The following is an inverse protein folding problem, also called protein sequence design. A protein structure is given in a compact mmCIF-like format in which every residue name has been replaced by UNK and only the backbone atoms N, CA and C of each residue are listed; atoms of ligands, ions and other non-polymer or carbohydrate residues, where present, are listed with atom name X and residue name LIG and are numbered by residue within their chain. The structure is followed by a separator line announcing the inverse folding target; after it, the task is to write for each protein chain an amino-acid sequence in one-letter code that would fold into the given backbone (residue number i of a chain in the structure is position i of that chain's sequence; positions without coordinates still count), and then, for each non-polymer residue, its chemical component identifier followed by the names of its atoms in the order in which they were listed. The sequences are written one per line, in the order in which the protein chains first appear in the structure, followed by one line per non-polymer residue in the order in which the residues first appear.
data_IF_385199847061
#
_entry.id   IF_385199847061
#
_cell.length_a   1.000
_cell.length_b   1.000
_cell.length_c   1.000
_cell.angle_alpha   90.00
_cell.angle_beta   90.00
_cell.angle_gamma   90.00
#
_symmetry.space_group_name_H-M   'P 1'
#
loop_
_entity.id
_entity.type
_entity.pdbx_description
1 polymer ?
#
# COMPACT_ATOMS: atom_id res chain seq x y z
N UNK A 1 7.14 11.59 19.54
CA UNK A 1 7.35 10.22 18.89
C UNK A 1 7.35 9.12 19.49
N UNK A 2 5.97 8.41 19.85
CA UNK A 2 6.17 6.88 20.70
C UNK A 2 6.55 5.77 20.08
N UNK A 3 7.17 4.78 20.59
CA UNK A 3 7.43 3.45 20.41
C UNK A 3 6.99 2.73 21.05
N UNK A 4 6.23 2.00 20.38
CA UNK A 4 5.48 0.86 21.59
C UNK A 4 5.01 -0.44 21.21
N UNK A 5 5.15 -1.68 21.58
CA UNK A 5 4.12 -3.08 21.06
C UNK A 5 2.89 -3.22 21.41
N UNK A 6 2.29 -2.32 21.99
CA UNK A 6 0.99 -2.18 22.92
C UNK A 6 -0.25 -1.63 21.70
N UNK A 7 -0.51 -2.28 20.93
CA UNK A 7 -1.52 -1.90 19.78
C UNK A 7 -3.01 -1.61 20.18
N UNK A 8 -3.41 -2.47 20.92
CA UNK A 8 -4.75 -2.33 22.23
C UNK A 8 -5.02 -1.01 22.99
N UNK A 9 -3.80 -0.91 23.22
CA UNK A 9 -3.85 0.80 23.59
C UNK A 9 -4.01 1.95 22.64
N UNK A 10 -2.79 2.03 21.90
CA UNK A 10 -2.41 3.06 20.60
C UNK A 10 -3.58 3.23 19.61
N UNK A 11 -4.12 2.32 19.03
CA UNK A 11 -4.67 1.99 17.97
C UNK A 11 -5.81 2.94 18.02
N UNK A 12 -6.90 2.83 18.73
CA UNK A 12 -8.11 2.65 19.18
C UNK A 12 -8.20 4.39 19.19
N UNK A 13 -6.84 5.23 19.14
CA UNK A 13 -6.80 6.71 19.70
C UNK A 13 -6.51 7.49 18.48
N UNK A 14 -5.62 6.44 17.11
CA UNK A 14 -5.14 6.83 16.15
C UNK A 14 -6.68 7.43 14.96
N UNK A 15 -6.73 8.82 13.81
CA UNK A 15 -7.12 8.76 13.48
C UNK A 15 -7.01 8.48 11.78
N UNK A 16 -5.21 8.32 11.95
CA UNK A 16 -5.10 7.76 10.43
C UNK A 16 -3.86 6.51 11.01
N UNK A 17 -4.04 5.74 10.55
CA UNK A 17 -3.63 4.10 10.55
C UNK A 17 -2.76 3.78 9.46
N UNK A 18 -1.07 3.67 9.19
CA UNK A 18 -1.01 2.73 8.21
C UNK A 18 0.23 2.03 8.62
N UNK A 19 -0.43 1.33 7.95
CA UNK A 19 0.08 -0.24 8.16
C UNK A 19 0.65 -0.55 7.29
N UNK A 20 2.49 -1.45 7.68
CA UNK A 20 3.32 -1.15 7.24
C UNK A 20 4.46 -3.05 7.06
N UNK A 21 3.69 -3.99 7.79
CA UNK A 21 4.24 -4.83 8.20
C UNK A 21 4.64 -6.20 7.29
N UNK A 22 5.42 -7.29 7.75
CA UNK A 22 5.48 -8.73 7.43
C UNK A 22 4.92 -9.56 7.85
N UNK A 23 3.88 -9.31 8.98
CA UNK A 23 3.16 -10.00 9.40
C UNK A 23 2.46 -11.28 8.81
N UNK A 24 2.59 -11.99 8.23
CA UNK A 24 1.66 -13.66 7.83
C UNK A 24 -0.18 -13.67 8.08
N UNK A 25 -0.64 -12.86 9.41
CA UNK A 25 -1.58 -13.45 9.35
C UNK A 25 -2.13 -11.97 9.93
N UNK A 26 -3.32 -11.31 9.63
CA UNK A 26 -4.35 -10.64 9.86
C UNK A 26 -4.22 -10.08 11.72
N UNK A 27 -4.27 -9.16 12.18
CA UNK A 27 -4.09 -8.76 13.66
C UNK A 27 -4.96 -7.41 13.89
N UNK A 28 -5.33 -6.60 13.09
CA UNK A 28 -5.58 -5.15 13.36
C UNK A 28 -7.24 -5.68 12.88
N UNK A 29 -8.34 -5.63 14.07
CA UNK A 29 -9.22 -5.61 14.32
C UNK A 29 -10.06 -5.17 14.03
N UNK A 30 -11.44 -4.70 14.30
CA UNK A 30 -12.29 -3.55 14.41
C UNK A 30 -12.40 -2.72 16.10
N UNK A 31 -11.87 -3.57 17.09
CA UNK A 31 -11.68 -3.28 18.71
C UNK A 31 -10.76 -2.37 18.43
N UNK A 32 -9.48 -2.61 17.44
CA UNK A 32 -8.63 -1.30 17.53
C UNK A 32 -8.53 -0.34 16.87
N UNK A 33 -9.71 0.01 16.10
CA UNK A 33 -9.92 1.07 15.28
C UNK A 33 -10.81 2.03 15.61
N UNK A 34 -10.63 3.61 16.31
CA UNK A 34 -11.41 4.29 16.04
C UNK A 34 -12.28 4.29 14.77
N UNK A 35 -13.41 4.95 15.56
CA UNK A 35 -14.67 5.38 14.62
C UNK A 35 -14.15 6.30 13.43
N UNK A 36 -14.91 6.24 12.45
CA UNK A 36 -14.46 7.22 11.42
C UNK A 36 -12.97 7.06 10.67
N UNK A 37 -11.90 6.23 11.51
CA UNK A 37 -10.03 6.06 10.62
C UNK A 37 -10.44 6.32 9.80
N UNK A 38 -8.85 6.53 9.13
CA UNK A 38 -8.61 6.59 7.78
C UNK A 38 -7.45 5.04 8.35
N UNK A 39 -7.42 4.10 7.47
CA UNK A 39 -6.35 2.91 7.58
C UNK A 39 -5.93 2.99 6.02
N UNK A 40 -4.71 2.87 5.53
CA UNK A 40 -3.89 2.63 4.58
C UNK A 40 -3.13 1.48 4.93
N UNK A 41 -3.28 0.30 4.19
CA UNK A 41 -2.48 -1.46 4.48
C UNK A 41 -2.22 -1.09 3.16
N UNK A 42 -0.80 -1.20 3.42
CA UNK A 42 0.22 -1.34 2.40
C UNK A 42 1.06 -2.96 2.94
N UNK A 43 0.31 -3.48 3.63
CA UNK A 43 0.97 -4.67 3.61
C UNK A 43 0.84 -6.47 2.86
N UNK A 44 1.55 -7.53 2.59
CA UNK A 44 1.15 -7.91 1.86
C UNK A 44 1.94 -9.49 2.95
N UNK A 45 1.00 -10.16 3.14
CA UNK A 45 -0.48 -10.17 3.04
C UNK A 45 -1.40 -9.08 4.01
N UNK A 46 -2.53 -9.00 3.88
CA UNK A 46 -2.98 -7.76 4.79
C UNK A 46 -2.89 -7.77 5.85
N UNK A 47 -2.83 -7.05 6.93
CA UNK A 47 -2.86 -7.03 8.20
C UNK A 47 -4.30 -6.74 9.29
N UNK A 48 -5.07 -6.16 8.41
CA UNK A 48 -6.75 -5.73 8.60
C UNK A 48 -7.41 -7.09 8.48
N UNK A 49 -8.47 -7.45 9.45
CA UNK A 49 -8.99 -8.49 9.45
C UNK A 49 -10.08 -8.76 8.41
N UNK A 50 -10.87 -9.78 6.92
CA UNK A 50 -11.01 -9.79 6.19
C UNK A 50 -12.53 -9.15 5.91
N UNK A 51 -13.11 -9.43 7.20
CA UNK A 51 -14.61 -8.78 7.41
C UNK A 51 -14.90 -7.36 7.75
N UNK A 52 -13.85 -6.74 8.19
CA UNK A 52 -13.28 -5.58 8.52
C UNK A 52 -14.32 -4.45 7.75
N UNK A 53 -14.30 -4.37 6.55
CA UNK A 53 -14.85 -3.50 5.66
C UNK A 53 -16.27 -3.64 5.49
N UNK A 54 -17.19 -4.91 5.54
CA UNK A 54 -18.16 -5.48 6.05
C UNK A 54 -18.54 -4.48 7.44
N UNK A 55 -18.17 -5.34 8.61
CA UNK A 55 -18.63 -4.70 10.21
C UNK A 55 -18.54 -3.12 10.19
N UNK A 56 -17.72 -2.36 9.38
CA UNK A 56 -17.26 -0.65 9.90
C UNK A 56 -17.13 -0.24 8.59
N UNK A 57 -18.41 0.15 8.06
CA UNK A 57 -19.03 0.89 7.19
C UNK A 57 -18.41 2.82 7.59
N UNK A 58 -18.49 2.47 8.75
CA UNK A 58 -17.58 4.25 8.82
C UNK A 58 -16.21 4.64 8.49
N UNK A 59 -15.81 3.35 8.38
CA UNK A 59 -14.01 3.41 8.01
C UNK A 59 -13.96 4.35 6.73
N UNK A 60 -12.49 4.56 6.41
CA UNK A 60 -12.28 4.53 5.03
C UNK A 60 -11.32 4.08 5.23
N UNK A 61 -11.35 2.79 4.55
CA UNK A 61 -9.78 1.76 4.31
C UNK A 61 -9.45 1.95 2.81
N UNK A 62 -8.37 2.05 3.01
CA UNK A 62 -7.41 2.17 1.43
C UNK A 62 -6.34 1.37 1.73
N UNK A 63 -6.04 0.54 0.46
CA UNK A 63 -5.00 -0.82 -0.11
C UNK A 63 -4.48 0.21 -0.59
N UNK A 64 -2.89 0.80 0.13
CA UNK A 64 -1.88 1.41 -0.69
C UNK A 64 -1.16 0.73 -1.36
N UNK A 65 -1.22 -0.27 -1.83
CA UNK A 65 -0.24 -1.21 -2.29
C UNK A 65 -0.20 -1.98 -3.89
N UNK A 66 -1.60 -1.48 -4.29
CA UNK A 66 -1.91 -1.06 -5.69
C UNK A 66 -2.03 -0.53 -6.57
N UNK A 67 -1.68 -0.75 -7.44
CA UNK A 67 -1.34 0.42 -9.08
C UNK A 67 -1.98 -0.31 -10.07
N UNK A 68 -3.15 0.64 -11.19
CA UNK A 68 -3.37 0.43 -12.55
C UNK A 68 -2.46 0.74 -13.17
N UNK A 69 -1.89 -0.42 -14.30
CA UNK A 69 -0.52 -0.41 -15.18
C UNK A 69 -1.73 0.70 -16.44
N UNK A 70 -1.11 1.03 -17.64
CA UNK A 70 -1.47 1.40 -18.77
C UNK A 70 -2.40 0.61 -18.95
N UNK A 71 -3.71 1.00 -19.82
CA UNK A 71 -4.91 -0.14 -20.20
C UNK A 71 -4.44 -1.03 -21.42
N UNK A 72 -3.38 -1.03 -21.69
CA UNK A 72 -2.74 -1.44 -22.98
C UNK A 72 -2.28 -3.12 -22.59
N UNK A 73 -1.87 -2.48 -21.27
CA UNK A 73 -0.62 -3.70 -20.46
C UNK A 73 -1.62 -5.51 -20.63
N UNK A 74 -0.75 -6.01 -20.33
CA UNK A 74 -0.63 -7.38 -20.68
C UNK A 74 0.28 -8.11 -19.28
N UNK A 75 -0.72 -8.29 -18.53
CA UNK A 75 -0.06 -8.45 -17.04
C UNK A 75 0.70 -9.74 -16.75
N UNK A 76 -0.19 -11.16 -17.21
CA UNK A 76 -0.31 -12.16 -17.16
C UNK A 76 -0.22 -12.96 -15.64
N UNK A 77 1.27 -13.36 -15.24
CA UNK A 77 1.09 -13.92 -13.78
C UNK A 77 1.04 -12.66 -12.85
N UNK A 78 1.85 -11.39 -12.95
CA UNK A 78 2.16 -10.51 -12.05
C UNK A 78 1.00 -9.14 -11.98
N UNK A 79 0.27 -9.85 -12.06
CA UNK A 79 -1.49 -9.12 -11.69
C UNK A 79 -1.65 -10.09 -10.15
N UNK A 80 -2.27 -8.57 -9.51
CA UNK A 80 -2.36 -8.67 -8.18
C UNK A 80 -3.57 -9.73 -8.22
N UNK A 81 -3.85 -10.57 -7.10
CA UNK A 81 -4.83 -11.77 -6.79
C UNK A 81 -6.29 -11.03 -6.70
N UNK A 82 -5.71 -9.93 -5.60
CA UNK A 82 -7.18 -9.35 -5.12
C UNK A 82 -8.07 -8.20 -6.04
N UNK A 83 -7.66 -8.00 -7.41
CA UNK A 83 -7.89 -7.20 -8.14
C UNK A 83 -7.45 -7.39 -9.64
N UNK A 84 -8.39 -7.51 -10.37
CA UNK A 84 -8.34 -7.81 -11.80
C UNK A 84 -8.10 -6.19 -12.62
N UNK A 85 -6.53 -6.39 -13.51
CA UNK A 85 -5.70 -5.72 -13.95
C UNK A 85 -5.21 -4.33 -13.61
N UNK A 86 -4.98 -5.14 -11.83
CA UNK A 86 -3.94 -4.49 -10.69
C UNK A 86 -2.63 -4.80 -10.73
N UNK A 87 -1.50 -4.02 -10.72
CA UNK A 87 -0.41 -4.75 -9.98
C UNK A 87 0.12 -4.19 -8.62
N UNK A 88 0.63 -5.35 -7.44
CA UNK A 88 1.54 -5.07 -6.57
C UNK A 88 2.26 -3.74 -6.65
N UNK A 89 2.07 -2.73 -5.64
CA UNK A 89 3.00 -1.28 -5.93
C UNK A 89 4.57 -1.77 -6.09
N UNK A 90 5.28 -2.94 -5.23
CA UNK A 90 6.25 -3.15 -5.41
C UNK A 90 7.00 -3.63 -7.23
N UNK A 91 6.05 -4.48 -7.82
CA UNK A 91 6.38 -4.82 -8.84
C UNK A 91 6.06 -3.66 -9.71
N UNK A 92 4.88 -3.19 -9.76
CA UNK A 92 4.59 -1.98 -10.64
C UNK A 92 6.11 -0.74 -10.58
N UNK A 93 6.70 -0.84 -9.06
CA UNK A 93 7.92 0.17 -9.04
C UNK A 93 9.04 -0.43 -9.99
N UNK A 94 9.49 -1.66 -9.49
CA UNK A 94 10.43 -2.81 -10.64
C UNK A 94 10.43 -2.17 -12.28
N UNK A 95 8.82 -2.69 -12.41
CA UNK A 95 8.63 -2.60 -14.35
C UNK A 95 9.20 -0.71 -14.41
N UNK A 96 8.24 -0.35 -13.72
CA UNK A 96 8.88 1.56 -13.87
C UNK A 96 10.33 2.05 -14.18
N UNK A 97 10.79 1.48 -12.93
CA UNK A 97 12.45 1.39 -13.39
C UNK A 97 13.19 0.84 -14.52
N UNK A 98 12.81 0.04 -14.71
CA UNK A 98 12.97 -0.68 -15.65
C UNK A 98 12.70 -0.05 -17.12
N UNK A 99 11.37 -0.31 -17.49
CA UNK A 99 11.12 0.81 -18.71
C UNK A 99 12.23 1.95 -18.78
N UNK A 100 12.06 2.76 -17.90
CA UNK A 100 12.74 3.87 -17.45
C UNK A 100 14.31 4.19 -17.54
N UNK A 101 14.92 2.87 -17.93
CA UNK A 101 16.09 2.80 -17.96
C UNK A 101 16.93 3.38 -16.32
N UNK A 102 16.02 3.18 -15.73
CA UNK A 102 16.94 3.64 -14.35
C UNK A 102 17.74 2.98 -13.47
N UNK A 103 18.94 3.54 -13.55
CA UNK A 103 20.27 2.59 -12.75
C UNK A 103 20.57 3.18 -11.65
N UNK A 104 20.25 3.07 -10.59
CA UNK A 104 20.77 3.73 -9.14
C UNK A 104 20.29 3.09 -8.10
N UNK A 105 21.31 2.81 -7.30
CA UNK A 105 21.32 1.95 -6.09
C UNK A 105 20.94 2.60 -4.99
N UNK A 106 20.23 3.84 -5.24
CA UNK A 106 19.42 4.82 -4.16
C UNK A 106 18.32 4.58 -3.67
N UNK A 107 17.84 2.70 -3.89
CA UNK A 107 16.81 2.45 -3.57
C UNK A 107 17.10 1.59 -2.51
N UNK A 108 18.29 1.45 -2.10
CA UNK A 108 19.13 0.21 -0.75
C UNK A 108 19.37 1.68 -0.05
N UNK A 109 18.47 1.29 1.34
CA UNK A 109 18.89 2.33 2.32
C UNK A 109 18.02 3.25 2.86
N UNK A 110 18.32 4.59 2.78
CA UNK A 110 18.04 5.52 3.37
C UNK A 110 17.37 6.36 2.12
N UNK A 111 15.68 6.51 1.98
CA UNK A 111 14.91 7.31 1.05
C UNK A 111 14.55 8.64 0.83
N UNK A 112 14.98 9.39 -0.07
CA UNK A 112 14.50 10.74 0.26
C UNK A 112 13.19 11.10 -0.35
N UNK A 113 12.69 12.05 -0.17
CA UNK A 113 11.53 12.35 -0.81
C UNK A 113 11.99 12.76 -2.29
N UNK A 114 12.74 13.35 -2.68
CA UNK A 114 13.09 13.54 -4.23
C UNK A 114 12.94 12.73 -4.79
N UNK A 115 14.16 11.00 -4.24
CA UNK A 115 13.58 10.30 -5.15
C UNK A 115 12.43 9.61 -5.22
N UNK A 116 11.75 9.79 -4.38
CA UNK A 116 9.86 9.16 -4.33
C UNK A 116 9.22 10.16 -5.07
N UNK A 117 9.50 10.84 -5.64
CA UNK A 117 8.64 11.78 -6.16
C UNK A 117 9.26 11.80 -8.07
N UNK A 118 10.46 11.42 -8.32
CA UNK A 118 10.89 11.45 -9.03
C UNK A 118 10.26 9.95 -9.58
N UNK A 119 10.48 8.88 -8.80
CA UNK A 119 9.60 7.59 -9.16
C UNK A 119 8.41 7.82 -9.61
N UNK A 120 7.31 8.24 -8.75
CA UNK A 120 5.84 8.85 -8.97
C UNK A 120 5.53 9.39 -10.31
N UNK A 121 7.00 10.44 -10.38
CA UNK A 121 6.52 11.03 -12.31
C UNK A 121 6.92 9.87 -13.41
N UNK A 122 7.53 9.32 -13.04
CA UNK A 122 8.39 8.33 -14.43
C UNK A 122 7.08 7.69 -13.97
N UNK A 123 6.47 6.61 -12.86
CA UNK A 123 5.25 6.12 -13.19
C UNK A 123 4.04 6.60 -13.91
N UNK A 124 3.82 7.98 -13.65
CA UNK A 124 2.78 8.88 -14.18
C UNK A 124 3.09 8.82 -16.18
N UNK A 125 4.04 9.17 -16.26
CA UNK A 125 4.37 9.45 -17.70
C UNK A 125 4.56 8.28 -18.57
N UNK A 126 4.81 6.59 -17.32
CA UNK A 126 4.10 5.57 -18.42
C UNK A 126 2.56 5.30 -18.33
N UNK A 127 2.14 5.58 -17.21
CA UNK A 127 0.19 5.86 -17.69
C UNK A 127 -0.06 4.72 -16.48
N UNK A 128 0.68 4.63 -15.45
CA UNK A 128 0.53 3.96 -14.05
C UNK A 128 -0.21 4.70 -13.45
N UNK A 129 -1.53 4.24 -12.28
CA UNK A 129 -2.29 5.32 -11.81
C UNK A 129 -2.69 4.43 -10.40
N UNK A 130 -2.66 5.59 -9.39
CA UNK A 130 -2.93 4.95 -8.39
C UNK A 130 -4.46 4.33 -7.91
N UNK A 131 -4.95 3.34 -7.41
CA UNK A 131 -6.48 3.15 -6.92
C UNK A 131 -6.26 3.66 -5.69
N UNK A 132 -7.51 4.74 -5.44
CA UNK A 132 -8.37 5.42 -4.85
C UNK A 132 -9.87 4.81 -4.41
#
# INVERSE_FOLDING_TARGET
MTITTDIDQHLPRAHVVLSATSAVQPFIASRHLRDGALVCDVSRPFNLAPDLAEQRRDLRLLSGALLLPPPSSVLGHVEAPERENALVSCAAETIVLALSGYQSDRLCGRLDIATIEDIGRLADGLGFSVIV
#
